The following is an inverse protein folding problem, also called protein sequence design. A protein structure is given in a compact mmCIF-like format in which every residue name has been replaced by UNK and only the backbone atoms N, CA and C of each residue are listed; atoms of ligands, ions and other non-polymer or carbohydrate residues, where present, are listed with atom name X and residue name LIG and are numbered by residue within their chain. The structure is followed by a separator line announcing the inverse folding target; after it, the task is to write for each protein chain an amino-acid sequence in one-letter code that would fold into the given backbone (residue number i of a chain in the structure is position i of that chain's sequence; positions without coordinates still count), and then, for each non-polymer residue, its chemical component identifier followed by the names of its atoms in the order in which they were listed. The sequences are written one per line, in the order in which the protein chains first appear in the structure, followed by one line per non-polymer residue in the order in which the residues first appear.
data_IF_819093234746
#
_entry.id   IF_819093234746
#
_cell.length_a   1.000
_cell.length_b   1.000
_cell.length_c   1.000
_cell.angle_alpha   90.00
_cell.angle_beta   90.00
_cell.angle_gamma   90.00
#
_symmetry.space_group_name_H-M   'P 1'
#
loop_
_entity.id
_entity.type
_entity.pdbx_description
1 polymer ?
#
# COMPACT_ATOMS: atom_id res chain seq x y z
N UNK A 1 27.04 -4.84 -8.01
CA UNK A 1 26.03 -4.71 -8.19
C UNK A 1 25.91 -3.07 -7.85
N UNK A 2 25.21 -1.97 -8.45
CA UNK A 2 25.47 -1.00 -8.36
C UNK A 2 24.28 -0.02 -6.80
N UNK A 3 24.55 0.57 -5.80
CA UNK A 3 23.74 0.53 -5.10
C UNK A 3 22.41 1.16 -5.09
N UNK A 4 22.65 1.64 -6.47
CA UNK A 4 21.72 2.43 -7.29
C UNK A 4 20.07 1.57 -7.79
N UNK A 5 20.53 0.52 -7.92
CA UNK A 5 19.71 -0.77 -9.02
C UNK A 5 19.59 -1.06 -7.57
N UNK A 6 20.07 -1.55 -6.67
CA UNK A 6 19.52 -2.30 -5.75
C UNK A 6 18.39 -1.60 -4.76
N UNK A 7 18.85 -0.43 -4.08
CA UNK A 7 17.66 -0.10 -4.05
C UNK A 7 16.29 -0.15 -4.38
N UNK A 8 16.18 0.33 -5.89
CA UNK A 8 14.80 0.20 -7.26
C UNK A 8 14.36 -1.29 -6.85
N UNK A 9 15.32 -1.86 -7.21
CA UNK A 9 15.04 -3.62 -7.28
C UNK A 9 14.18 -4.09 -5.72
N UNK A 10 14.42 -3.34 -4.63
CA UNK A 10 13.86 -3.40 -3.34
C UNK A 10 12.83 -2.56 -3.41
N UNK A 11 12.67 -1.65 -3.98
CA UNK A 11 11.37 -0.90 -3.58
C UNK A 11 10.63 -1.65 -5.11
N UNK A 12 11.15 -2.14 -6.00
CA UNK A 12 9.98 -2.52 -6.74
C UNK A 12 9.40 -4.48 -6.05
N UNK A 13 10.71 -4.73 -5.09
CA UNK A 13 9.83 -5.72 -4.15
C UNK A 13 8.87 -5.69 -3.22
N UNK A 14 8.92 -3.95 -2.70
CA UNK A 14 8.17 -3.88 -1.63
C UNK A 14 6.87 -3.59 -2.25
N UNK A 15 6.47 -3.04 -3.58
CA UNK A 15 5.69 -2.91 -4.08
C UNK A 15 4.74 -4.21 -4.26
N UNK A 16 5.30 -5.11 -4.91
CA UNK A 16 4.86 -6.58 -5.13
C UNK A 16 4.77 -7.52 -3.71
N UNK A 17 5.16 -7.05 -3.00
CA UNK A 17 5.09 -7.70 -1.89
C UNK A 17 3.79 -6.78 -1.23
N UNK A 18 3.62 -5.68 -1.57
CA UNK A 18 2.30 -5.05 -0.92
C UNK A 18 0.98 -5.36 -1.82
N UNK A 19 1.31 -5.87 -2.84
CA UNK A 19 -0.11 -6.17 -4.17
C UNK A 19 -0.41 -7.70 -3.40
N UNK A 20 0.65 -8.33 -3.10
CA UNK A 20 0.35 -9.85 -2.59
C UNK A 20 -0.10 -10.06 -0.95
N UNK A 21 0.29 -9.18 -0.06
CA UNK A 21 -0.04 -8.98 0.98
C UNK A 21 -1.59 -8.44 0.94
N UNK A 22 -2.21 -7.11 -0.22
CA UNK A 22 -3.26 -7.09 0.30
C UNK A 22 -4.41 -8.02 -0.61
N UNK A 23 -4.05 -8.72 -1.20
CA UNK A 23 -5.06 -9.64 -1.99
C UNK A 23 -5.31 -10.87 -0.78
N UNK A 24 -4.18 -11.34 -0.14
CA UNK A 24 -4.42 -12.20 1.02
C UNK A 24 -5.05 -11.59 2.08
N UNK A 25 -4.85 -10.30 2.64
CA UNK A 25 -5.91 -9.93 3.71
C UNK A 25 -7.30 -9.89 2.81
N UNK A 26 -7.74 -9.25 1.46
CA UNK A 26 -8.92 -9.66 1.22
C UNK A 26 -9.61 -10.77 1.01
N UNK A 27 -9.26 -11.82 1.21
CA UNK A 27 -9.72 -12.80 1.53
C UNK A 27 -10.22 -13.25 2.82
N UNK A 28 -9.45 -12.21 3.92
CA UNK A 28 -9.90 -12.28 5.30
C UNK A 28 -11.15 -11.95 5.47
N UNK A 29 -11.29 -11.03 4.72
CA UNK A 29 -12.41 -10.07 4.50
C UNK A 29 -13.73 -10.46 3.23
N UNK A 30 -13.58 -11.37 3.00
CA UNK A 30 -14.69 -11.56 2.22
C UNK A 30 -15.38 -13.44 2.10
N UNK A 31 -13.95 -13.98 2.53
CA UNK A 31 -13.70 -15.70 2.69
C UNK A 31 -14.39 -16.22 3.89
N UNK A 32 -13.50 -15.45 5.01
CA UNK A 32 -12.45 -16.16 6.44
C UNK A 32 -13.43 -15.04 7.43
N UNK A 33 -14.39 -14.87 7.22
CA UNK A 33 -15.24 -14.17 8.24
C UNK A 33 -15.39 -14.89 9.53
N UNK A 34 -15.27 -14.76 10.85
CA UNK A 34 -15.48 -15.41 12.38
C UNK A 34 -16.07 -13.96 13.07
N UNK A 35 -16.97 -14.22 13.66
CA UNK A 35 -17.63 -13.40 14.35
C UNK A 35 -17.65 -11.57 14.03
N UNK A 36 -18.38 -11.66 12.53
CA UNK A 36 -18.19 -10.20 11.80
C UNK A 36 -16.90 -9.72 12.00
N UNK A 37 -16.03 -10.40 12.63
CA UNK A 37 -14.68 -9.79 12.12
C UNK A 37 -14.00 -10.44 10.80
N UNK A 38 -12.71 -9.87 10.34
CA UNK A 38 -11.50 -10.30 9.58
C UNK A 38 -11.30 -11.84 10.31
N UNK A 39 -10.77 -13.11 9.54
CA UNK A 39 -10.22 -13.71 9.91
C UNK A 39 -8.60 -13.58 10.87
N UNK A 40 -8.69 -14.17 12.46
CA UNK A 40 -7.91 -14.17 13.33
C UNK A 40 -6.91 -15.03 13.05
N UNK A 41 -6.62 -16.35 12.19
CA UNK A 41 -5.69 -17.18 12.24
C UNK A 41 -4.50 -17.03 11.81
N UNK A 42 -4.33 -15.96 11.07
CA UNK A 42 -3.54 -15.50 10.32
C UNK A 42 -3.04 -13.85 10.03
N UNK A 43 -3.70 -13.36 11.12
CA UNK A 43 -3.55 -12.02 10.95
C UNK A 43 -2.29 -10.98 11.69
N UNK A 44 -1.71 -11.61 12.71
CA UNK A 44 -0.30 -11.51 12.84
C UNK A 44 1.17 -10.84 12.16
N UNK A 45 0.98 -12.15 11.16
CA UNK A 45 1.56 -12.39 10.14
C UNK A 45 1.37 -11.66 8.83
N UNK A 46 0.27 -11.79 8.66
CA UNK A 46 -0.07 -10.71 7.75
C UNK A 46 0.15 -9.11 7.49
N UNK A 47 -0.21 -8.84 9.29
CA UNK A 47 0.07 -7.58 9.89
C UNK A 47 1.54 -6.97 9.40
N UNK A 48 2.42 -7.72 9.86
CA UNK A 48 3.88 -7.74 10.15
C UNK A 48 4.41 -7.58 8.54
N UNK A 49 3.64 -8.41 7.58
CA UNK A 49 4.08 -8.64 6.23
C UNK A 49 3.76 -7.11 6.00
N UNK A 50 2.62 -6.41 5.65
CA UNK A 50 2.56 -5.33 5.29
C UNK A 50 2.81 -4.37 5.85
N UNK A 51 3.91 -4.26 7.08
CA UNK A 51 3.77 -3.25 7.81
C UNK A 51 5.05 -3.16 7.30
N UNK A 52 6.28 -4.13 7.04
CA UNK A 52 7.05 -4.16 6.57
C UNK A 52 7.21 -3.80 5.35
N UNK A 53 6.17 -4.76 4.32
CA UNK A 53 6.22 -3.99 2.58
C UNK A 53 6.17 -2.25 2.93
N UNK A 54 5.43 -1.18 3.67
CA UNK A 54 4.85 -0.03 3.55
C UNK A 54 6.48 0.62 4.03
N UNK A 55 6.77 0.09 5.08
CA UNK A 55 7.94 0.82 5.72
C UNK A 55 9.53 0.25 4.42
N UNK A 56 9.58 -0.51 4.40
CA UNK A 56 10.75 -0.79 2.99
C UNK A 56 10.21 0.35 1.63
N UNK A 57 8.99 0.12 1.53
CA UNK A 57 8.91 1.06 0.41
C UNK A 57 9.13 2.75 0.57
N UNK A 58 8.58 3.22 2.14
CA UNK A 58 8.93 4.67 2.29
C UNK A 58 10.44 5.34 2.48
N UNK A 59 11.00 4.09 2.99
CA UNK A 59 12.49 3.98 2.96
C UNK A 59 12.98 4.11 2.27
N UNK A 60 13.20 3.17 1.43
CA UNK A 60 13.65 2.88 -0.22
C UNK A 60 13.56 4.27 -0.24
N UNK A 61 11.92 4.91 -0.53
CA UNK A 61 11.27 5.80 -1.60
C UNK A 61 11.96 7.05 -1.49
N UNK A 62 12.77 7.33 0.12
CA UNK A 62 12.70 8.51 0.81
C UNK A 62 14.46 8.75 -0.06
N UNK A 63 15.09 7.36 0.28
CA UNK A 63 16.81 7.60 -0.05
C UNK A 63 17.01 7.88 -1.22
N UNK A 64 15.92 7.29 -2.60
CA UNK A 64 15.80 7.18 -3.87
C UNK A 64 15.48 8.78 -4.52
N UNK A 65 14.57 9.22 -3.66
CA UNK A 65 14.14 10.68 -3.64
C UNK A 65 15.58 11.96 -3.00
N UNK A 66 16.39 11.67 -1.80
CA UNK A 66 17.61 12.47 -1.69
C UNK A 66 18.58 11.98 -2.66
N UNK A 67 18.47 10.45 -3.17
CA UNK A 67 19.79 10.79 -4.40
C UNK A 67 19.39 11.76 -5.62
N UNK A 68 18.10 11.78 -5.62
CA UNK A 68 17.13 12.71 -7.15
C UNK A 68 17.62 14.25 -6.67
N UNK A 69 18.24 14.62 -5.36
CA UNK A 69 18.13 15.87 -4.64
C UNK A 69 16.50 16.92 -4.80
N UNK A 70 15.30 15.75 -4.22
CA UNK A 70 14.40 15.84 -4.16
C UNK A 70 13.76 16.58 -5.72
N UNK A 71 14.19 16.69 -6.47
CA UNK A 71 14.08 17.44 -7.75
C UNK A 71 12.64 16.45 -8.74
N UNK A 72 11.61 16.75 -8.54
CA UNK A 72 9.97 15.95 -8.50
C UNK A 72 9.21 16.76 -9.49
N UNK A 73 8.79 15.83 -10.36
CA UNK A 73 7.22 16.12 -11.16
C UNK A 73 6.23 16.51 -10.45
N UNK A 74 5.32 17.54 -11.21
CA UNK A 74 3.61 17.48 -10.36
C UNK A 74 2.82 15.75 -10.24
N UNK A 75 3.26 15.10 -11.22
CA UNK A 75 2.86 13.53 -11.39
C UNK A 75 3.05 12.67 -9.63
N UNK A 76 4.71 13.31 -9.05
CA UNK A 76 5.15 12.47 -7.99
C UNK A 76 4.02 12.95 -6.62
N UNK A 77 3.44 13.91 -6.49
CA UNK A 77 2.94 14.64 -5.50
C UNK A 77 1.83 13.74 -5.45
N UNK A 78 0.79 14.17 -6.45
CA UNK A 78 -0.56 12.90 -6.82
C UNK A 78 0.02 11.56 -6.08
N UNK A 79 1.05 10.96 -6.47
CA UNK A 79 1.76 9.73 -5.46
C UNK A 79 1.57 9.70 -4.44
N UNK A 80 2.08 10.91 -4.00
CA UNK A 80 2.21 10.53 -2.55
C UNK A 80 0.81 10.88 -1.88
N UNK A 81 -0.03 11.95 -2.48
CA UNK A 81 -1.47 12.02 -2.17
C UNK A 81 -2.22 10.41 -2.10
N UNK A 82 -2.44 9.69 -2.64
CA UNK A 82 -2.74 8.63 -3.41
C UNK A 82 -1.88 7.39 -2.23
N UNK A 83 -0.82 7.58 -1.93
CA UNK A 83 -0.10 6.66 -1.13
C UNK A 83 -1.12 7.01 0.49
N UNK A 84 -0.93 8.09 0.79
CA UNK A 84 -1.60 8.75 2.10
C UNK A 84 -3.49 8.25 2.02
N UNK A 85 -3.82 8.01 0.77
CA UNK A 85 -5.16 7.49 0.74
C UNK A 85 -4.83 6.33 1.15
N UNK A 86 -4.37 5.55 0.42
CA UNK A 86 -4.34 3.95 0.22
C UNK A 86 -4.09 3.54 2.25
N UNK A 87 -2.94 4.41 2.98
CA UNK A 87 -2.69 4.24 4.04
C UNK A 87 -4.02 4.08 5.08
N UNK A 88 -4.48 5.57 4.79
CA UNK A 88 -5.89 5.65 4.94
C UNK A 88 -7.10 4.29 5.37
N UNK A 89 -7.18 4.22 3.75
CA UNK A 89 -8.11 3.15 3.76
C UNK A 89 -7.88 2.00 4.37
N UNK A 90 -6.58 1.47 4.77
CA UNK A 90 -6.07 0.63 5.20
C UNK A 90 -6.52 0.09 6.59
N UNK A 91 -6.21 1.80 7.29
CA UNK A 91 -6.33 1.60 8.51
C UNK A 91 -7.33 1.59 8.87
N UNK A 92 -8.55 2.01 7.99
CA UNK A 92 -10.28 1.93 8.02
C UNK A 92 -10.64 0.53 8.06
N UNK A 93 -10.42 0.07 6.75
CA UNK A 93 -10.61 -1.43 6.67
C UNK A 93 -10.47 -2.41 7.86
N UNK A 94 -8.88 -2.30 8.67
CA UNK A 94 -8.80 -3.44 9.54
C UNK A 94 -8.49 -2.71 10.97
N UNK A 95 -9.06 -1.16 10.96
CA UNK A 95 -9.55 -0.88 12.44
C UNK A 95 -9.83 -1.99 13.20
N UNK A 96 -8.83 -2.04 14.59
CA UNK A 96 -10.00 -2.62 15.87
C UNK A 96 -10.57 -2.38 16.65
N UNK A 97 -12.43 -2.17 15.78
CA UNK A 97 -13.33 -1.59 16.39
C UNK A 97 -14.74 -2.25 15.99
N UNK A 98 -15.37 -2.64 17.11
CA UNK A 98 -16.13 -3.29 16.83
C UNK A 98 -17.71 -2.83 16.34
N UNK A 99 -17.63 -1.92 16.39
CA UNK A 99 -18.89 -0.66 15.45
C UNK A 99 -18.57 -0.46 13.97
N UNK A 100 -17.64 -0.76 13.48
CA UNK A 100 -17.22 -0.75 12.19
C UNK A 100 -17.95 -1.79 11.28
N UNK A 101 -18.84 -1.76 10.55
CA UNK A 101 -19.69 -2.61 9.87
C UNK A 101 -18.48 -3.23 9.18
N UNK A 102 -18.85 -4.58 8.77
CA UNK A 102 -17.78 -5.66 7.48
C UNK A 102 -18.12 -4.60 5.76
N UNK A 103 -19.24 -4.37 5.39
CA UNK A 103 -19.41 -3.93 4.68
C UNK A 103 -18.47 -2.44 4.28
N UNK A 104 -18.45 -1.49 5.45
CA UNK A 104 -17.55 -0.73 5.23
C UNK A 104 -15.99 -0.59 5.67
N UNK A 105 -15.82 -1.84 5.88
CA UNK A 105 -14.31 -2.79 5.96
C UNK A 105 -13.76 -3.07 4.36
N UNK A 106 -15.21 -3.55 3.76
CA UNK A 106 -14.87 -4.19 2.37
C UNK A 106 -14.28 -2.51 1.38
N UNK A 107 -15.20 -1.33 2.05
CA UNK A 107 -15.46 -0.20 1.07
C UNK A 107 -13.64 0.04 1.14
N UNK A 108 -13.36 0.87 2.40
CA UNK A 108 -12.14 1.00 2.78
C UNK A 108 -10.93 -0.15 2.10
N UNK A 109 -10.92 -1.56 2.17
CA UNK A 109 -9.98 -2.22 1.28
C UNK A 109 -10.27 -1.74 -0.16
N UNK A 110 -11.16 -2.12 -1.08
CA UNK A 110 -11.80 -1.48 -2.26
C UNK A 110 -10.96 0.05 -2.44
N UNK A 111 -11.06 1.18 -1.65
CA UNK A 111 -10.44 2.45 -1.74
C UNK A 111 -9.15 2.49 -1.72
N UNK A 112 -8.26 1.13 -0.78
CA UNK A 112 -7.19 0.92 -0.83
C UNK A 112 -6.33 0.16 -2.39
N UNK A 113 -7.20 -0.70 -2.61
CA UNK A 113 -6.93 -1.65 -4.55
C UNK A 113 -6.91 -0.31 -5.04
N UNK A 114 -8.23 0.94 -5.14
CA UNK A 114 -7.91 1.74 -6.46
C UNK A 114 -6.87 2.70 -6.09
N UNK A 115 -6.71 3.00 -5.42
CA UNK A 115 -5.48 4.24 -4.78
C UNK A 115 -3.85 3.27 -5.31
N UNK A 116 -3.73 2.05 -4.81
CA UNK A 116 -2.80 1.53 -5.54
C UNK A 116 -1.97 1.02 -7.00
N UNK A 117 -3.74 1.05 -7.16
CA UNK A 117 -3.45 1.16 -8.96
C UNK A 117 -2.91 2.53 -9.97
N UNK A 118 -3.70 3.09 -8.84
CA UNK A 118 -3.50 4.69 -10.37
C UNK A 118 -2.45 4.93 -9.22
N UNK A 119 -1.53 4.57 -8.14
CA UNK A 119 0.01 4.80 -8.12
C UNK A 119 0.08 4.42 -9.00
N UNK A 120 0.20 2.72 -9.47
CA UNK A 120 0.95 2.35 -10.44
C UNK A 120 1.26 2.79 -11.95
N UNK A 121 -0.22 3.60 -12.32
CA UNK A 121 -0.53 3.93 -13.33
C UNK A 121 0.05 5.22 -13.60
N UNK A 122 -0.04 6.05 -12.32
CA UNK A 122 0.86 7.46 -12.29
C UNK A 122 2.09 7.15 -12.79
N UNK A 123 3.17 5.93 -12.09
CA UNK A 123 4.52 6.01 -12.22
C UNK A 123 4.40 5.26 -13.96
N UNK A 124 3.42 4.93 -14.12
CA UNK A 124 4.03 4.30 -15.72
C UNK A 124 3.53 5.70 -16.56
N UNK A 125 2.69 6.47 -16.53
CA UNK A 125 2.19 7.28 -17.38
C UNK A 125 2.97 8.58 -17.16
N UNK A 126 3.65 9.01 -15.98
CA UNK A 126 3.88 10.17 -15.58
C UNK A 126 3.51 11.28 -16.41
N UNK A 127 2.25 11.83 -16.42
CA UNK A 127 1.65 12.73 -16.68
C UNK A 127 2.63 14.19 -16.59
N UNK A 128 2.78 14.95 -17.70
CA UNK A 128 3.41 16.14 -17.82
C UNK A 128 2.36 17.45 -17.91
N UNK A 129 2.22 18.11 -17.33
CA UNK A 129 0.91 19.25 -17.27
C UNK A 129 2.08 20.17 -17.77
N UNK A 130 1.88 20.78 -18.84
CA UNK A 130 2.71 22.09 -19.81
C UNK A 130 2.10 23.23 -18.76
#
# INVERSE_FOLDING_TARGET
MDQHALLIGLHIFAVLLLLIILILRAMTLFKGIEDDQPNQNKRKLYVAVQHSALTILVVTGGILLYMKHFKVENWFYAKIILFLVLLSSLIKAYKKDNNILMVQRRAGLTLAFIAYIAIIGLVQIKPVFG
#
